data_IF_055966975788
#
_entry.id   IF_055966975788
#
_cell.length_a   1.000
_cell.length_b   1.000
_cell.length_c   1.000
_cell.angle_alpha   90.00
_cell.angle_beta   90.00
_cell.angle_gamma   90.00
#
_symmetry.space_group_name_H-M   'P 1'
#
loop_
_entity.id
_entity.type
_entity.pdbx_description
1 polymer ?
#
# COMPACT_ATOMS: atom_id res chain seq x y z
N UNK A 1 19.40 -1.23 1.77
CA UNK A 1 18.55 -1.69 1.15
C UNK A 1 17.74 -2.84 2.03
N UNK A 2 16.13 -2.44 1.70
CA UNK A 2 15.17 -3.39 2.24
C UNK A 2 15.27 -5.03 1.80
N UNK A 3 15.26 -6.06 2.11
CA UNK A 3 14.85 -7.61 1.73
C UNK A 3 13.74 -7.61 1.34
N UNK A 4 13.71 -8.38 -0.07
CA UNK A 4 12.75 -8.40 -0.65
C UNK A 4 12.01 -9.60 -1.16
N UNK A 5 11.43 -10.48 -0.78
CA UNK A 5 10.85 -11.74 -1.42
C UNK A 5 10.17 -11.45 -3.03
N UNK A 6 10.56 -12.41 -3.32
CA UNK A 6 9.56 -12.35 -5.31
C UNK A 6 9.10 -13.74 -4.97
N UNK A 7 7.49 -13.53 -5.37
CA UNK A 7 6.75 -14.91 -5.67
C UNK A 7 6.01 -13.96 -7.21
N UNK A 8 6.11 -14.78 -8.21
CA UNK A 8 5.27 -15.46 -9.48
C UNK A 8 3.97 -15.60 -9.06
N UNK A 9 2.99 -15.25 -9.23
CA UNK A 9 1.16 -15.63 -9.03
C UNK A 9 1.11 -16.84 -10.29
N UNK A 10 1.82 -16.76 -10.89
CA UNK A 10 1.43 -18.31 -11.97
C UNK A 10 3.19 -18.65 -12.56
N UNK A 11 3.19 -20.13 -12.80
CA UNK A 11 4.29 -20.41 -13.21
C UNK A 11 4.64 -20.58 -14.37
N UNK A 12 3.54 -20.73 -14.98
CA UNK A 12 2.96 -20.61 -17.06
C UNK A 12 2.53 -19.28 -17.46
N UNK A 13 2.97 -18.56 -18.47
CA UNK A 13 2.37 -17.80 -19.00
C UNK A 13 3.06 -16.24 -18.57
N UNK A 14 2.29 -15.34 -19.37
CA UNK A 14 2.99 -14.27 -19.51
C UNK A 14 2.20 -13.17 -18.07
N UNK A 15 3.14 -12.70 -17.36
CA UNK A 15 3.26 -11.49 -16.20
C UNK A 15 3.16 -10.27 -16.53
N UNK A 16 1.82 -9.96 -16.88
CA UNK A 16 1.29 -8.54 -17.08
C UNK A 16 1.91 -7.34 -16.36
N UNK A 17 2.22 -7.69 -15.06
CA UNK A 17 1.97 -6.42 -14.08
C UNK A 17 2.88 -7.41 -13.14
N UNK A 18 3.63 -5.91 -12.15
CA UNK A 18 4.30 -6.81 -10.87
C UNK A 18 3.55 -5.56 -10.30
N UNK A 19 3.50 -6.59 -8.63
CA UNK A 19 3.10 -5.87 -7.38
C UNK A 19 4.13 -5.37 -6.56
N UNK A 20 4.39 -4.06 -5.95
CA UNK A 20 4.87 -4.38 -4.46
C UNK A 20 4.29 -4.41 -3.27
N UNK A 21 4.19 -5.17 -2.58
CA UNK A 21 2.90 -5.28 -1.39
C UNK A 21 3.82 -5.36 -0.40
N UNK A 22 3.67 -4.26 0.51
CA UNK A 22 3.80 -3.99 1.90
C UNK A 22 3.04 -4.34 3.01
N UNK A 23 3.57 -5.15 3.58
CA UNK A 23 3.12 -5.87 5.06
C UNK A 23 2.64 -4.91 6.24
N UNK A 24 1.58 -5.29 7.39
CA UNK A 24 1.51 -4.86 8.28
C UNK A 24 2.40 -4.73 9.45
N UNK A 25 2.02 -3.76 10.44
CA UNK A 25 2.66 -3.93 11.55
C UNK A 25 3.24 -5.17 12.40
N UNK A 26 3.81 -5.67 12.77
CA UNK A 26 3.95 -6.95 13.54
C UNK A 26 3.61 -8.05 12.78
N UNK A 27 3.81 -7.62 11.40
CA UNK A 27 3.42 -9.31 10.36
C UNK A 27 4.93 -9.52 9.54
N UNK A 28 4.75 -10.36 8.89
CA UNK A 28 6.22 -10.29 7.94
C UNK A 28 6.27 -10.18 6.51
N UNK A 29 7.11 -10.47 5.18
CA UNK A 29 6.41 -10.37 3.80
C UNK A 29 5.85 -11.66 3.77
N UNK A 30 6.08 -12.46 4.26
CA UNK A 30 5.53 -14.13 3.84
C UNK A 30 4.44 -13.86 4.43
N UNK A 31 3.72 -13.56 5.69
CA UNK A 31 2.37 -13.31 5.40
C UNK A 31 1.30 -13.21 4.28
N UNK A 32 1.62 -12.57 3.28
CA UNK A 32 0.98 -12.07 2.46
C UNK A 32 1.10 -12.85 1.01
N UNK A 33 1.77 -13.99 1.16
CA UNK A 33 2.36 -14.35 -0.21
C UNK A 33 0.79 -15.36 -0.38
N UNK A 34 -0.29 -15.68 0.13
CA UNK A 34 -1.46 -16.29 -0.17
C UNK A 34 -1.95 -15.01 -0.91
N UNK A 35 -2.24 -14.10 -0.91
CA UNK A 35 -3.05 -12.94 -1.24
C UNK A 35 -2.38 -12.64 -2.49
N UNK A 36 -1.64 -13.10 -2.91
CA UNK A 36 -0.91 -13.27 -4.79
C UNK A 36 -2.06 -14.62 -5.75
N UNK A 37 -2.26 -15.53 -5.04
CA UNK A 37 -3.00 -16.42 -5.45
C UNK A 37 -4.45 -16.42 -5.08
N UNK A 38 -5.16 -15.63 -4.18
CA UNK A 38 -6.25 -15.09 -3.48
C UNK A 38 -6.46 -14.29 -4.99
N UNK A 39 -5.93 -13.10 -5.25
CA UNK A 39 -5.86 -12.15 -6.37
C UNK A 39 -6.80 -12.71 -7.51
N UNK A 40 -5.97 -13.61 -8.18
CA UNK A 40 -6.22 -14.51 -9.39
C UNK A 40 -7.12 -15.36 -9.12
N UNK A 41 -7.65 -15.85 -8.26
CA UNK A 41 -8.92 -16.65 -7.85
C UNK A 41 -9.83 -15.88 -7.79
N UNK A 42 -10.18 -14.65 -7.26
CA UNK A 42 -11.06 -13.45 -7.77
C UNK A 42 -10.76 -13.05 -9.00
N UNK A 43 -10.13 -13.16 -10.02
CA UNK A 43 -10.67 -12.62 -11.49
C UNK A 43 -9.41 -11.54 -11.50
N UNK A 44 -8.38 -11.37 -10.77
CA UNK A 44 -7.05 -10.62 -10.89
C UNK A 44 -6.06 -10.92 -11.96
N UNK A 45 -5.36 -10.00 -12.26
CA UNK A 45 -4.05 -10.52 -13.34
C UNK A 45 -3.05 -11.27 -12.84
N UNK A 46 -2.61 -12.15 -13.83
CA UNK A 46 -0.93 -12.69 -12.93
C UNK A 46 -0.12 -11.65 -13.00
N UNK A 47 0.63 -11.47 -11.79
CA UNK A 47 1.47 -10.28 -11.31
C UNK A 47 3.02 -11.31 -11.02
N UNK A 48 3.83 -10.68 -10.79
CA UNK A 48 5.19 -11.05 -10.23
C UNK A 48 4.59 -10.14 -8.91
N UNK A 49 4.88 -10.28 -7.66
CA UNK A 49 4.54 -10.22 -6.57
C UNK A 49 5.87 -9.51 -5.64
N UNK A 50 6.55 -8.22 -5.54
CA UNK A 50 7.51 -8.60 -4.45
C UNK A 50 7.43 -7.72 -2.91
N UNK A 51 7.72 -8.71 -1.81
CA UNK A 51 7.08 -8.52 -0.30
C UNK A 51 8.26 -7.94 0.36
N UNK A 52 8.63 -6.85 0.63
CA UNK A 52 9.73 -5.99 0.99
C UNK A 52 9.45 -6.07 2.49
N UNK A 53 10.56 -6.89 3.05
CA UNK A 53 10.64 -7.06 4.71
C UNK A 53 10.82 -5.35 4.87
N UNK A 54 10.09 -5.03 6.55
CA UNK A 54 9.90 -4.27 7.68
C UNK A 54 10.88 -4.65 7.94
N UNK A 55 11.63 -3.74 8.93
CA UNK A 55 12.90 -3.24 10.12
C UNK A 55 12.00 -4.00 11.44
N UNK A 56 12.99 -4.23 12.34
CA UNK A 56 12.35 -4.71 13.77
C UNK A 56 12.50 -3.42 14.42
N UNK A 57 11.76 -2.28 14.84
CA UNK A 57 12.11 -0.99 15.68
C UNK A 57 11.49 -1.37 16.90
N UNK A 58 11.42 -0.42 17.88
CA UNK A 58 10.90 -0.10 18.80
C UNK A 58 9.45 0.62 18.85
N UNK A 59 8.51 0.36 19.06
CA UNK A 59 7.08 1.15 18.53
C UNK A 59 6.65 1.77 20.16
N UNK A 60 6.88 3.18 19.89
CA UNK A 60 6.49 4.00 21.25
C UNK A 60 4.73 3.64 21.54
N UNK A 61 4.26 3.73 20.97
CA UNK A 61 2.70 2.76 21.52
C UNK A 61 2.86 1.19 22.20
N UNK A 62 3.75 0.69 21.77
CA UNK A 62 3.84 -0.55 22.71
C UNK A 62 4.64 -0.19 23.73
N UNK A 63 5.09 0.56 24.40
CA UNK A 63 5.83 0.99 25.89
C UNK A 63 7.61 0.65 25.01
N UNK A 64 7.75 0.89 23.68
CA UNK A 64 9.03 0.13 23.03
C UNK A 64 9.06 -1.44 22.75
N UNK A 65 8.30 -2.17 22.74
CA UNK A 65 8.21 -3.37 22.39
C UNK A 65 8.51 -3.33 20.86
N UNK A 66 9.66 -4.38 20.45
CA UNK A 66 10.45 -4.27 19.58
C UNK A 66 9.33 -5.21 18.27
N UNK A 67 8.68 -5.29 16.84
CA UNK A 67 8.58 -5.48 16.16
C UNK A 67 8.94 -5.24 15.00
N UNK A 68 8.24 -5.79 13.93
CA UNK A 68 8.61 -5.01 12.23
C UNK A 68 7.36 -3.65 12.13
N UNK A 69 8.14 -2.88 12.17
CA UNK A 69 7.31 -1.95 11.42
C UNK A 69 7.74 -0.53 10.64
N UNK A 70 6.92 -0.16 9.32
CA UNK A 70 7.63 0.78 8.52
C UNK A 70 8.17 2.03 9.29
N UNK A 71 7.70 2.33 10.46
CA UNK A 71 7.82 3.71 11.05
C UNK A 71 7.27 3.53 12.45
N UNK A 72 7.75 4.53 13.20
CA UNK A 72 7.49 4.49 14.81
C UNK A 72 5.94 4.86 14.60
N UNK A 73 4.86 3.58 15.74
CA UNK A 73 3.68 3.94 15.77
C UNK A 73 3.33 5.15 17.29
N UNK A 74 3.67 6.20 17.34
CA UNK A 74 3.36 7.02 18.83
C UNK A 74 2.29 6.89 19.91
N UNK A 75 1.27 6.77 18.69
CA UNK A 75 -0.29 6.26 19.65
C UNK A 75 -0.91 5.56 18.70
N UNK A 76 -1.65 4.84 19.06
CA UNK A 76 -2.57 3.94 18.34
C UNK A 76 -3.98 4.81 17.80
N UNK A 77 -4.69 5.49 18.54
CA UNK A 77 -5.44 6.00 18.14
C UNK A 77 -4.94 7.39 16.47
N UNK A 78 -3.76 7.02 16.23
CA UNK A 78 -3.46 7.43 14.61
C UNK A 78 -4.21 9.13 14.45
N UNK A 79 -4.14 10.15 15.69
CA UNK A 79 -4.41 11.27 15.31
C UNK A 79 -3.39 12.03 15.82
N UNK A 80 -2.50 11.66 16.73
CA UNK A 80 -1.54 12.67 17.43
C UNK A 80 -0.19 12.60 16.98
N UNK A 81 0.64 13.08 17.12
CA UNK A 81 1.91 13.06 16.69
C UNK A 81 2.31 11.78 15.70
N UNK A 82 3.01 12.18 14.57
CA UNK A 82 3.40 11.17 13.81
C UNK A 82 5.17 10.97 13.76
N UNK A 83 5.67 9.91 13.50
CA UNK A 83 7.15 9.74 13.38
C UNK A 83 7.72 10.11 11.75
N UNK A 84 7.34 11.92 11.82
CA UNK A 84 7.80 12.00 10.23
C UNK A 84 9.33 11.55 9.64
N UNK A 85 10.24 11.54 10.89
CA UNK A 85 11.61 11.64 10.36
C UNK A 85 11.40 9.85 9.76
N UNK A 86 10.75 8.76 10.89
CA UNK A 86 11.01 7.54 9.97
C UNK A 86 10.01 7.13 8.70
N UNK A 87 9.01 7.72 8.66
CA UNK A 87 7.97 7.53 7.64
C UNK A 87 8.88 8.28 6.14
N UNK A 88 9.61 9.99 6.44
CA UNK A 88 10.34 10.18 5.33
C UNK A 88 11.68 9.35 4.92
N UNK A 89 12.06 8.70 5.84
CA UNK A 89 13.63 7.48 5.93
C UNK A 89 12.76 6.70 4.96
N UNK A 90 11.72 5.69 5.83
CA UNK A 90 11.19 4.55 5.02
C UNK A 90 10.57 5.03 3.54
N UNK A 91 10.03 6.00 2.90
CA UNK A 91 9.65 6.19 1.84
C UNK A 91 11.23 6.04 0.82
N UNK A 92 12.13 6.84 0.83
CA UNK A 92 12.92 6.44 0.49
C UNK A 92 13.37 5.07 0.42
N UNK A 93 13.59 4.18 1.02
CA UNK A 93 13.85 2.62 0.94
C UNK A 93 13.26 2.18 0.34
N UNK A 94 11.67 2.72 0.20
CA UNK A 94 10.18 1.92 -0.70
C UNK A 94 10.07 2.56 -1.99
N UNK A 95 10.74 3.82 -2.25
CA UNK A 95 11.78 4.16 -3.36
C UNK A 95 12.69 3.75 -3.89
N UNK A 96 13.60 3.44 -3.38
CA UNK A 96 14.76 2.38 -3.84
C UNK A 96 14.16 1.09 -4.26
N UNK A 97 12.90 0.43 -3.73
CA UNK A 97 12.90 -0.95 -4.16
C UNK A 97 12.05 -1.04 -5.55
N UNK A 98 11.19 0.46 -5.93
CA UNK A 98 10.64 1.03 -7.34
C UNK A 98 11.34 1.36 -7.97
N UNK A 99 12.33 1.96 -7.93
CA UNK A 99 13.65 2.06 -8.58
C UNK A 99 14.45 1.09 -9.53
N UNK A 100 14.06 0.59 -8.15
CA UNK A 100 15.23 -1.27 -8.62
C UNK A 100 14.14 -1.77 -9.62
N UNK A 101 13.21 -2.32 -9.50
CA UNK A 101 11.89 -2.84 -10.48
C UNK A 101 12.09 -2.12 -11.76
N UNK A 102 11.73 -0.82 -11.59
CA UNK A 102 12.11 0.15 -13.12
C UNK A 102 13.00 -0.05 -13.97
N UNK A 103 14.03 0.07 -13.17
CA UNK A 103 15.53 -0.09 -13.71
C UNK A 103 15.83 -1.11 -14.54
N UNK A 104 14.91 -2.49 -14.23
CA UNK A 104 14.60 -3.88 -14.95
C UNK A 104 14.19 -3.73 -16.51
N UNK A 105 13.65 -2.31 -16.78
CA UNK A 105 12.84 -2.25 -17.92
C UNK A 105 11.48 -2.30 -18.05
N UNK A 106 11.23 -2.24 -16.36
CA UNK A 106 9.41 -2.93 -16.14
C UNK A 106 8.74 -1.31 -16.48
N UNK A 107 7.80 -1.48 -17.66
CA UNK A 107 6.85 -0.26 -17.80
C UNK A 107 6.36 0.45 -16.36
N UNK A 108 6.51 1.23 -15.73
CA UNK A 108 5.80 1.71 -14.62
C UNK A 108 4.12 1.69 -14.61
N UNK A 109 3.62 1.65 -15.84
CA UNK A 109 1.88 1.76 -15.95
C UNK A 109 1.58 0.50 -16.00
N UNK A 110 2.70 -0.48 -15.50
CA UNK A 110 2.56 -1.96 -15.05
C UNK A 110 2.86 -2.20 -14.17
N UNK A 111 2.99 -1.17 -13.24
CA UNK A 111 3.40 -1.60 -11.54
C UNK A 111 2.44 -1.06 -10.75
N UNK A 112 2.37 -1.67 -9.56
CA UNK A 112 1.13 -1.49 -9.11
C UNK A 112 2.14 -1.69 -7.18
N UNK A 113 1.65 -0.71 -6.59
CA UNK A 113 2.15 -0.39 -5.18
C UNK A 113 0.92 -0.65 -4.22
N UNK A 114 1.38 -1.77 -3.19
CA UNK A 114 -0.08 -1.48 -2.31
C UNK A 114 0.53 -2.22 -0.50
N UNK A 115 -0.70 -1.96 -0.13
CA UNK A 115 -0.51 -2.54 1.15
C UNK A 115 -1.52 -3.02 1.86
N UNK A 116 -1.30 -3.33 3.43
CA UNK A 116 -2.63 -3.47 4.50
C UNK A 116 -2.08 -2.92 6.03
N UNK A 117 -2.64 -2.03 6.03
CA UNK A 117 -2.58 -1.80 7.25
C UNK A 117 -1.61 -0.30 7.40
N UNK A 118 -0.61 -0.53 8.02
CA UNK A 118 1.14 0.44 8.78
C UNK A 118 1.46 0.05 6.71
N UNK A 119 1.53 -0.70 5.93
CA UNK A 119 1.64 -1.21 4.65
C UNK A 119 1.05 -0.32 3.79
N UNK A 120 -0.39 -0.24 3.72
CA UNK A 120 -0.99 0.67 3.10
C UNK A 120 -0.59 1.94 3.35
N UNK A 121 -0.24 2.51 4.68
CA UNK A 121 0.18 3.98 4.88
C UNK A 121 1.24 4.10 3.87
N UNK A 122 2.72 3.33 4.02
CA UNK A 122 3.62 3.26 3.31
C UNK A 122 3.14 3.62 1.94
N UNK A 123 2.54 2.63 1.49
CA UNK A 123 2.07 2.55 -0.04
C UNK A 123 1.55 3.72 -0.40
N UNK A 124 0.14 4.74 -0.19
CA UNK A 124 -0.27 6.02 -0.14
C UNK A 124 1.01 6.93 -0.27
N UNK A 125 1.37 6.88 1.17
CA UNK A 125 2.88 7.81 0.89
C UNK A 125 3.95 8.00 0.57
N UNK A 126 4.43 6.78 -0.86
CA UNK A 126 5.25 6.71 -1.27
C UNK A 126 4.75 6.71 -2.74
N UNK A 127 3.68 6.17 -2.84
CA UNK A 127 3.01 6.14 -3.91
C UNK A 127 2.72 7.67 -5.03
N UNK A 128 2.10 8.14 -3.95
CA UNK A 128 2.13 9.62 -4.37
C UNK A 128 3.00 10.41 -4.48
N UNK A 129 3.99 10.10 -4.43
CA UNK A 129 5.36 11.12 -4.02
C UNK A 129 6.18 10.44 -5.41
N UNK A 130 5.87 9.66 -6.55
CA UNK A 130 6.51 9.40 -7.25
C UNK A 130 7.03 10.14 -8.51
N UNK A 131 7.72 9.90 -9.34
CA UNK A 131 8.05 10.71 -10.42
C UNK A 131 7.64 10.14 -11.85
N UNK A 132 7.21 8.90 -11.53
CA UNK A 132 6.35 8.11 -13.01
C UNK A 132 5.30 7.66 -12.33
N UNK A 133 3.91 8.32 -12.96
CA UNK A 133 2.89 7.28 -12.75
C UNK A 133 3.23 6.22 -12.83
N UNK A 134 2.40 5.51 -11.70
CA UNK A 134 2.34 3.89 -11.48
C UNK A 134 0.72 3.79 -12.33
N UNK A 135 0.71 2.22 -12.36
CA UNK A 135 -0.46 1.84 -12.74
C UNK A 135 -1.97 1.81 -11.53
N UNK A 136 -1.18 1.93 -10.15
CA UNK A 136 -1.94 2.17 -9.24
C UNK A 136 -1.53 2.39 -8.16
N UNK A 137 -2.17 2.66 -6.81
CA UNK A 137 -1.92 2.55 -5.31
C UNK A 137 -3.20 1.86 -4.78
N UNK A 138 -2.71 0.52 -4.15
CA UNK A 138 -3.81 -0.33 -3.45
C UNK A 138 -3.65 -0.52 -1.76
N UNK A 139 -4.19 0.43 -1.46
CA UNK A 139 -4.61 0.50 0.28
C UNK A 139 -5.56 -0.12 0.73
N UNK A 140 -5.54 -0.96 1.66
CA UNK A 140 -6.27 -1.43 2.62
C UNK A 140 -6.03 -1.72 4.13
N UNK A 141 -6.91 -1.34 4.47
CA UNK A 141 -7.03 -0.50 6.40
C UNK A 141 -6.09 0.19 6.70
N UNK A 142 -5.91 1.30 6.46
CA UNK A 142 -4.87 2.00 6.48
C UNK A 142 -5.47 3.33 6.46
N UNK A 143 -4.45 4.29 6.80
CA UNK A 143 -4.44 6.06 6.75
C UNK A 143 -3.54 6.37 5.48
N UNK A 144 -3.36 7.42 5.64
CA UNK A 144 -2.64 8.56 5.02
C UNK A 144 -1.74 9.25 5.82
N UNK A 145 -0.34 8.67 6.22
CA UNK A 145 0.48 9.21 7.32
C UNK A 145 1.01 10.72 6.58
N UNK A 146 1.44 11.59 7.59
CA UNK A 146 1.39 13.10 7.30
C UNK A 146 0.66 13.72 6.28
N UNK A 147 -0.30 13.53 6.82
CA UNK A 147 -1.68 13.84 5.42
C UNK A 147 -1.81 15.32 5.00
N UNK A 148 -1.35 16.03 5.86
CA UNK A 148 -1.61 17.65 5.94
C UNK A 148 -0.13 18.05 4.62
N UNK A 149 0.71 17.36 4.91
CA UNK A 149 1.74 17.78 3.42
C UNK A 149 1.62 16.96 2.49
N UNK A 150 0.33 16.54 2.23
CA UNK A 150 0.10 15.71 0.48
C UNK A 150 -0.13 17.20 -0.22
N UNK A 151 -0.89 17.86 -0.10
CA UNK A 151 -1.17 18.38 -1.04
C UNK A 151 0.35 19.66 -1.60
N UNK A 152 0.78 20.03 -0.69
CA UNK A 152 2.21 20.26 -1.59
C UNK A 152 3.44 19.46 -1.85
N UNK A 153 3.19 18.26 -1.56
CA UNK A 153 3.81 17.30 -1.69
C UNK A 153 3.94 15.68 -3.29
N UNK A 154 2.40 15.99 -3.37
CA UNK A 154 1.76 15.17 -4.21
C UNK A 154 2.85 15.83 -5.79
N UNK A 155 3.45 14.60 -6.33
CA UNK A 155 3.96 15.24 -7.25
C UNK A 155 2.74 14.88 -8.91
N UNK A 156 3.07 15.47 -9.75
CA UNK A 156 2.20 15.29 -11.04
C UNK A 156 1.65 13.57 -11.00
N UNK A 157 3.11 12.79 -11.23
CA UNK A 157 3.28 11.81 -11.43
C UNK A 157 1.73 10.98 -10.26
N UNK A 158 1.88 11.49 -9.41
CA UNK A 158 1.08 10.93 -8.54
C UNK A 158 -0.09 10.89 -8.37
N UNK A 159 -0.40 12.63 -8.82
CA UNK A 159 -1.77 12.97 -9.13
C UNK A 159 -2.49 12.10 -10.27
N UNK A 160 -1.64 11.48 -11.14
CA UNK A 160 -2.12 11.16 -12.34
C UNK A 160 -2.33 9.12 -11.95
N UNK A 161 -1.73 8.97 -10.74
CA UNK A 161 -1.57 7.44 -10.31
C UNK A 161 -3.18 7.55 -10.02
N UNK A 162 -3.89 6.35 -10.85
CA UNK A 162 -5.36 5.99 -9.60
C UNK A 162 -5.11 4.93 -8.62
N UNK A 163 -5.87 5.53 -7.37
CA UNK A 163 -5.78 4.93 -6.19
C UNK A 163 -6.85 4.03 -5.81
N UNK A 164 -7.07 3.03 -5.42
CA UNK A 164 -8.17 2.22 -4.38
C UNK A 164 -7.86 2.04 -2.81
N UNK A 165 -8.29 2.69 -2.12
CA UNK A 165 -8.75 2.34 -0.61
C UNK A 165 -9.63 1.60 -0.57
N UNK A 166 -9.57 1.03 0.59
CA UNK A 166 -10.73 0.55 1.10
C UNK A 166 -10.28 0.16 2.85
N UNK A 167 -11.54 0.08 3.51
CA UNK A 167 -11.70 -0.59 4.86
C UNK A 167 -12.90 -0.92 5.52
N UNK A 168 -12.53 -1.79 6.29
CA UNK A 168 -13.65 -2.14 6.83
C UNK A 168 -14.30 -1.20 8.24
N UNK A 169 -15.93 -1.09 8.00
CA UNK A 169 -16.83 -0.20 8.59
C UNK A 169 -16.46 -0.62 9.88
N UNK A 170 -16.42 -1.92 10.63
CA UNK A 170 -16.20 -1.90 12.27
C UNK A 170 -14.71 -2.23 12.53
N UNK A 171 -13.63 -1.70 11.61
CA UNK A 171 -12.26 -1.77 11.97
C UNK A 171 -11.76 -1.40 13.26
N UNK A 172 -11.40 -2.43 14.48
CA UNK A 172 -11.58 -2.03 15.42
C UNK A 172 -9.44 -1.53 16.05
N UNK A 173 -9.13 -1.66 14.70
CA UNK A 173 -7.87 -1.24 14.74
C UNK A 173 -7.23 0.13 14.11
N UNK A 174 -7.67 0.31 12.86
CA UNK A 174 -7.74 1.60 12.20
C UNK A 174 -8.86 2.07 12.01
N UNK A 175 -9.36 3.12 13.25
CA UNK A 175 -10.79 4.08 13.36
C UNK A 175 -10.82 4.07 11.90
N UNK A 176 -12.27 3.27 11.48
CA UNK A 176 -12.87 4.21 10.15
C UNK A 176 -12.77 5.45 9.83
N UNK A 177 -13.35 6.21 10.63
CA UNK A 177 -13.10 7.82 10.69
C UNK A 177 -11.73 8.42 10.18
N UNK A 178 -10.65 7.50 10.59
CA UNK A 178 -9.21 8.07 10.31
C UNK A 178 -8.76 7.55 8.75
N UNK A 179 -9.36 6.35 8.58
CA UNK A 179 -9.14 6.37 7.19
C UNK A 179 -9.92 6.71 6.09
N UNK A 180 -10.87 7.22 6.54
CA UNK A 180 -12.28 7.88 5.71
C UNK A 180 -11.60 9.81 5.50
N UNK A 181 -10.73 10.59 6.51
CA UNK A 181 -10.27 11.39 6.31
C UNK A 181 -9.32 11.39 5.83
N UNK A 182 -8.26 10.36 5.55
CA UNK A 182 -7.38 9.87 4.86
C UNK A 182 -7.69 10.06 3.07
N UNK A 183 -9.03 9.42 2.71
CA UNK A 183 -9.21 9.52 1.93
C UNK A 183 -9.91 10.33 1.26
N UNK A 184 -10.33 11.20 1.82
CA UNK A 184 -11.01 12.94 1.56
C UNK A 184 -9.77 14.09 1.11
N UNK A 185 -9.07 13.67 2.12
CA UNK A 185 -7.41 14.12 1.25
C UNK A 185 -6.54 13.56 -0.23
N UNK A 186 -6.43 12.43 -0.08
CA UNK A 186 -6.61 11.68 -1.35
C UNK A 186 -7.12 12.39 -2.47
N UNK A 187 -8.72 12.07 -1.94
CA UNK A 187 -9.53 12.66 -3.12
C UNK A 187 -9.64 14.03 -3.80
N UNK A 188 -8.77 14.56 -3.24
CA UNK A 188 -8.79 16.25 -3.15
C UNK A 188 -7.57 16.45 -3.80
N UNK A 189 -6.71 15.70 -4.12
CA UNK A 189 -4.76 15.30 -4.44
C UNK A 189 -4.94 14.77 -5.86
N UNK A 190 -5.61 13.30 -6.08
CA UNK A 190 -5.64 12.89 -7.30
C UNK A 190 -6.72 12.85 -8.43
N UNK A 191 -6.31 12.05 -9.58
CA UNK A 191 -7.39 12.50 -10.48
C UNK A 191 -8.66 10.96 -10.29
N UNK A 192 -8.23 10.02 -9.91
CA UNK A 192 -9.39 9.46 -9.96
C UNK A 192 -8.54 8.08 -8.27
N UNK A 193 -9.52 8.57 -7.31
CA UNK A 193 -9.84 7.13 -6.19
C UNK A 193 -11.28 6.68 -6.15
N UNK A 194 -10.84 4.93 -6.08
CA UNK A 194 -12.10 4.48 -5.96
C UNK A 194 -12.01 4.02 -4.08
N UNK A 195 -12.85 4.83 -3.32
CA UNK A 195 -12.84 4.26 -1.80
C UNK A 195 -13.88 3.49 -1.91
N UNK A 196 -14.09 2.39 -0.90
CA UNK A 196 -14.78 1.35 -0.57
C UNK A 196 -15.01 0.78 1.05
N UNK A 197 -15.81 0.44 1.07
CA UNK A 197 -16.38 0.16 2.92
C UNK A 197 -17.59 -1.02 2.37
N UNK A 198 -16.38 -2.17 3.77
CA UNK A 198 -16.66 -3.68 3.78
C UNK A 198 -17.67 -4.07 5.30
N UNK A 199 -18.47 -4.84 5.31
CA UNK A 199 -18.66 -5.05 6.29
C UNK A 199 -17.86 -6.05 7.13
N UNK A 200 -17.15 -5.41 7.95
CA UNK A 200 -15.94 -6.38 8.59
C UNK A 200 -14.78 -5.42 9.20
N UNK A 201 -13.99 -5.96 9.72
CA UNK A 201 -12.89 -5.58 10.96
C UNK A 201 -11.64 -5.37 10.29
N UNK A 202 -11.00 -5.41 10.90
CA UNK A 202 -9.75 -5.47 10.56
C UNK A 202 -8.96 -6.63 9.79
N UNK A 203 -9.49 -6.89 8.37
CA UNK A 203 -9.23 -8.07 7.92
C UNK A 203 -9.47 -7.89 6.55
N UNK A 204 -9.54 -8.97 5.37
CA UNK A 204 -10.37 -8.79 3.84
C UNK A 204 -11.14 -9.53 4.50
N UNK A 205 -11.76 -9.54 2.81
CA UNK A 205 -13.10 -10.06 2.34
C UNK A 205 -13.01 -10.17 0.93
N UNK A 206 -13.91 -11.63 0.43
CA UNK A 206 -14.15 -11.66 -1.15
C UNK A 206 -14.30 -10.77 -1.75
N UNK A 207 -15.35 -9.75 -1.34
CA UNK A 207 -16.06 -8.86 -2.15
C UNK A 207 -14.74 -7.51 -2.64
N UNK A 208 -13.72 -7.14 -1.18
CA UNK A 208 -12.48 -6.67 -1.67
C UNK A 208 -11.82 -7.06 -2.57
N UNK A 209 -11.25 -8.50 -2.61
CA UNK A 209 -10.42 -8.82 -3.22
C UNK A 209 -11.12 -8.87 -4.86
N UNK A 210 -12.27 -9.12 -4.95
CA UNK A 210 -12.99 -8.82 -6.39
C UNK A 210 -13.08 -7.62 -6.76
N UNK A 211 -12.94 -6.54 -6.04
CA UNK A 211 -13.18 -4.84 -6.19
C UNK A 211 -11.59 -4.77 -6.42
N UNK A 212 -10.15 -5.40 -5.89
CA UNK A 212 -8.91 -5.29 -6.47
C UNK A 212 -8.60 -5.77 -7.55
N UNK A 213 -9.34 -7.32 -8.08
CA UNK A 213 -8.80 -7.33 -9.24
C UNK A 213 -9.64 -6.80 -10.09
N UNK A 214 -10.72 -6.01 -10.04
CA UNK A 214 -11.66 -4.91 -11.20
C UNK A 214 -10.52 -3.78 -11.40
N UNK A 215 -10.14 -3.56 -10.20
CA UNK A 215 -9.41 -2.34 -10.31
C UNK A 215 -8.10 -2.50 -11.19
N UNK A 216 -7.17 -3.71 -11.09
CA UNK A 216 -6.27 -3.48 -11.59
C UNK A 216 -6.32 -4.21 -13.30
N UNK A 217 -7.35 -4.78 -13.27
CA UNK A 217 -7.69 -5.56 -14.87
C UNK A 217 -8.22 -4.07 -15.31
N UNK A 218 -8.81 -2.93 -14.73
CA UNK A 218 -9.03 -1.93 -15.21
C UNK A 218 -7.72 -0.88 -15.70
N UNK A 219 -6.57 -0.85 -15.07
CA UNK A 219 -5.87 0.13 -14.74
C UNK A 219 -4.62 -0.70 -15.79
N UNK A 220 -4.24 -1.69 -16.38
CA UNK A 220 -4.10 -2.69 -17.01
C UNK A 220 -4.33 -2.38 -18.57
N UNK A 221 -5.43 -2.08 -18.50
CA UNK A 221 -6.51 -1.87 -20.09
C UNK A 221 -6.54 -0.76 -21.01
N UNK A 222 -6.36 0.40 -20.31
CA UNK A 222 -5.64 2.16 -20.12
C UNK A 222 -4.05 2.30 -20.54
#
# INVERSE_FOLDING_TARGET
PLKVFVKDSTSDGDIPCTVIWLHGMGTDAHDFEPFAQELIDFGGPAARFLFPQAPVIPITAHQGWRGTAWFDVLSMDFEGPEDERGIRAMHQKVTQVINEVLSTGQDPQRLFIGGFSQGAAMALYSGLRQTRPLAGIIALSGFLPLAQTLPAEITAAGRATPVFMAHGAFDSIVNPMVARKSADVVENCVQTLIWREYNMDHELCPDELTHIAQFMNTALEG
#
